data_IF_735313256767
#
_entry.id   IF_735313256767
#
_cell.length_a   1.000
_cell.length_b   1.000
_cell.length_c   1.000
_cell.angle_alpha   90.00
_cell.angle_beta   90.00
_cell.angle_gamma   90.00
#
_symmetry.space_group_name_H-M   'P 1'
#
loop_
_entity.id
_entity.type
_entity.pdbx_description
1 polymer ?
#
# COMPACT_ATOMS: atom_id res chain seq x y z
N UNK A 1 -28.89 23.59 29.89
CA UNK A 1 -28.50 25.01 28.96
C UNK A 1 -27.33 25.27 28.33
N UNK A 2 -27.44 25.93 27.19
CA UNK A 2 -26.48 26.35 26.36
C UNK A 2 -25.34 25.46 25.88
N UNK A 3 -26.17 25.39 24.11
CA UNK A 3 -25.71 26.50 22.92
C UNK A 3 -24.32 26.30 22.73
N UNK A 4 -24.33 26.34 21.31
CA UNK A 4 -24.06 26.60 19.80
C UNK A 4 -23.02 26.35 18.92
N UNK A 5 -23.92 26.15 17.75
CA UNK A 5 -23.00 26.66 16.68
C UNK A 5 -21.36 26.05 15.86
N UNK A 6 -21.53 25.39 14.90
CA UNK A 6 -21.27 25.74 13.56
C UNK A 6 -20.10 26.07 12.88
N UNK A 7 -20.02 26.08 11.68
CA UNK A 7 -19.68 26.78 10.63
C UNK A 7 -17.81 26.59 10.46
N UNK A 8 -17.05 25.74 9.60
CA UNK A 8 -16.66 25.46 8.30
C UNK A 8 -15.47 26.99 8.13
N UNK A 9 -14.92 26.62 7.88
CA UNK A 9 -13.57 27.65 7.26
C UNK A 9 -13.09 26.60 5.90
N UNK A 10 -13.73 27.33 4.75
CA UNK A 10 -13.01 26.80 3.85
C UNK A 10 -11.88 27.45 3.71
N UNK A 11 -10.54 27.38 3.71
CA UNK A 11 -9.90 28.54 2.73
C UNK A 11 -9.06 27.79 1.77
N UNK A 12 -9.47 28.23 0.35
CA UNK A 12 -9.05 28.06 -0.58
C UNK A 12 -7.84 28.31 -1.11
N UNK A 13 -6.87 27.81 -1.60
CA UNK A 13 -6.15 28.95 -2.83
C UNK A 13 -5.19 27.91 -3.47
N UNK A 14 -5.58 27.58 -4.94
CA UNK A 14 -5.22 28.72 -6.42
C UNK A 14 -4.00 29.11 -6.08
N UNK A 15 -3.42 28.31 -6.78
CA UNK A 15 -2.43 28.21 -8.32
C UNK A 15 -1.17 29.55 -8.43
N UNK A 16 -0.12 29.35 -8.24
CA UNK A 16 0.30 30.39 -9.14
C UNK A 16 1.72 29.50 -10.09
N UNK A 17 1.39 29.41 -11.27
CA UNK A 17 2.55 28.89 -12.31
C UNK A 17 2.82 30.47 -12.87
N UNK A 18 4.42 30.69 -12.87
CA UNK A 18 5.14 31.36 -13.79
C UNK A 18 6.29 31.60 -12.97
N UNK A 19 7.74 30.63 -14.38
CA UNK A 19 8.78 31.50 -14.50
C UNK A 19 8.94 31.52 -15.94
N UNK A 20 9.17 32.58 -16.51
CA UNK A 20 10.60 32.76 -16.81
C UNK A 20 11.27 34.04 -17.15
N UNK A 21 12.44 34.22 -17.17
CA UNK A 21 13.07 34.98 -18.25
C UNK A 21 14.18 35.92 -17.69
N UNK A 22 15.76 35.81 -18.06
CA UNK A 22 16.29 36.09 -18.88
C UNK A 22 17.15 36.99 -18.76
N UNK A 23 18.76 36.56 -18.48
CA UNK A 23 19.51 37.44 -19.57
C UNK A 23 21.02 36.75 -19.46
N UNK A 24 21.54 36.29 -20.50
CA UNK A 24 23.06 36.14 -20.90
C UNK A 24 23.71 37.08 -20.87
N UNK A 25 25.51 36.72 -21.10
CA UNK A 25 25.60 36.67 -22.35
C UNK A 25 27.23 35.58 -21.83
N UNK A 26 27.56 34.64 -23.27
CA UNK A 26 28.38 33.92 -23.74
C UNK A 26 29.86 33.86 -23.13
N UNK A 27 30.04 32.60 -23.01
CA UNK A 27 31.42 32.08 -23.41
C UNK A 27 31.47 30.99 -24.73
N UNK A 28 32.16 31.12 -25.94
CA UNK A 28 32.13 30.57 -26.75
C UNK A 28 33.29 29.83 -26.88
N UNK A 29 33.26 28.50 -27.16
CA UNK A 29 34.12 27.38 -27.33
C UNK A 29 33.69 26.40 -28.17
N UNK A 30 34.33 26.09 -29.25
CA UNK A 30 34.26 24.87 -30.58
C UNK A 30 34.33 23.67 -29.94
N UNK A 31 33.64 22.64 -30.16
CA UNK A 31 34.29 21.07 -29.57
C UNK A 31 33.12 20.40 -31.07
N UNK A 32 33.22 19.56 -31.95
CA UNK A 32 32.28 18.73 -32.61
C UNK A 32 32.29 17.42 -31.45
N UNK A 33 31.28 17.21 -31.29
CA UNK A 33 30.75 15.94 -31.61
C UNK A 33 29.33 15.38 -31.76
N UNK A 34 28.43 14.91 -32.63
CA UNK A 34 27.00 14.40 -32.48
C UNK A 34 27.10 12.82 -31.81
N UNK A 35 25.90 12.67 -30.67
CA UNK A 35 24.96 11.59 -31.06
C UNK A 35 23.77 11.87 -30.51
N UNK A 36 22.95 11.92 -31.02
CA UNK A 36 21.18 12.10 -30.30
C UNK A 36 21.16 10.43 -29.26
N UNK A 37 20.84 10.66 -28.04
CA UNK A 37 20.72 10.02 -26.92
C UNK A 37 18.80 9.44 -27.04
N UNK A 38 18.45 8.68 -27.78
CA UNK A 38 17.18 8.24 -27.83
C UNK A 38 16.98 7.02 -26.22
N UNK A 39 16.69 8.05 -25.63
CA UNK A 39 16.44 7.36 -24.24
C UNK A 39 15.15 5.96 -24.69
N UNK A 40 15.86 4.92 -24.38
CA UNK A 40 14.63 3.73 -24.80
C UNK A 40 15.08 3.32 -23.53
N UNK A 41 13.82 3.54 -23.13
CA UNK A 41 13.16 3.39 -22.02
C UNK A 41 12.36 1.67 -21.92
N UNK A 42 13.16 0.92 -21.29
CA UNK A 42 13.84 -0.30 -21.15
C UNK A 42 13.13 -0.83 -20.13
N UNK A 43 11.04 -1.29 -20.55
CA UNK A 43 10.48 -1.50 -19.69
C UNK A 43 10.90 -3.13 -19.29
N UNK A 44 11.47 -3.09 -17.88
CA UNK A 44 12.01 -4.21 -17.43
C UNK A 44 10.62 -5.13 -16.88
N UNK A 45 10.67 -6.43 -18.19
CA UNK A 45 9.74 -7.37 -18.04
C UNK A 45 9.66 -8.46 -16.68
N UNK A 46 9.47 -7.86 -15.81
CA UNK A 46 9.46 -8.66 -14.49
C UNK A 46 8.62 -9.95 -14.50
N UNK A 47 9.79 -11.11 -15.04
CA UNK A 47 9.15 -12.14 -14.81
C UNK A 47 8.64 -13.18 -13.41
N UNK A 48 7.65 -13.32 -13.39
CA UNK A 48 6.92 -13.79 -12.30
C UNK A 48 7.27 -15.04 -12.01
N UNK A 49 8.59 -15.25 -11.46
CA UNK A 49 8.76 -16.47 -10.34
C UNK A 49 8.02 -16.43 -9.17
N UNK A 50 7.28 -17.46 -9.20
CA UNK A 50 6.52 -17.01 -7.88
C UNK A 50 7.63 -17.88 -6.86
N UNK A 51 7.99 -16.73 -6.12
CA UNK A 51 8.99 -16.82 -5.02
C UNK A 51 8.30 -17.64 -4.00
N UNK A 52 9.29 -18.73 -3.51
CA UNK A 52 9.13 -19.19 -2.32
C UNK A 52 8.20 -18.73 -0.91
N UNK A 53 7.65 -19.24 -0.42
CA UNK A 53 6.68 -18.10 1.02
C UNK A 53 7.63 -18.10 1.41
N UNK A 54 7.63 -16.66 2.04
CA UNK A 54 8.46 -16.21 3.38
C UNK A 54 8.04 -17.02 4.35
N UNK A 55 9.18 -17.84 5.03
CA UNK A 55 9.28 -18.19 7.25
C UNK A 55 8.20 -17.63 7.51
N UNK A 56 7.81 -16.27 7.44
CA UNK A 56 7.13 -15.25 8.33
C UNK A 56 5.75 -15.48 7.80
N UNK A 57 5.78 -15.47 5.79
CA UNK A 57 4.11 -15.07 5.55
C UNK A 57 3.36 -16.80 6.38
N UNK A 58 4.17 -17.44 6.28
CA UNK A 58 3.35 -19.03 6.71
C UNK A 58 3.70 -19.24 8.40
N UNK A 59 3.92 -18.15 8.83
CA UNK A 59 3.85 -18.17 10.46
C UNK A 59 2.35 -17.48 10.51
N UNK A 60 2.02 -16.22 9.98
CA UNK A 60 1.19 -15.63 10.01
C UNK A 60 -0.52 -16.18 9.24
N UNK A 61 0.19 -17.23 8.01
CA UNK A 61 -0.96 -17.90 7.77
C UNK A 61 -1.50 -19.13 8.58
N UNK A 62 -0.34 -19.88 9.32
CA UNK A 62 -0.85 -21.04 10.47
C UNK A 62 -1.44 -20.17 11.47
N UNK A 63 -1.24 -18.78 11.95
CA UNK A 63 -2.04 -18.18 13.46
C UNK A 63 -3.61 -17.94 12.33
N UNK A 64 -3.61 -17.00 11.07
CA UNK A 64 -4.79 -17.06 11.47
C UNK A 64 -5.89 -17.84 10.78
N UNK A 65 -5.01 -18.97 10.16
CA UNK A 65 -5.97 -20.39 9.98
C UNK A 65 -6.93 -21.29 11.24
N UNK A 66 -6.10 -21.10 12.44
CA UNK A 66 -5.84 -21.96 13.29
C UNK A 66 -6.99 -20.82 14.39
N UNK A 67 -7.26 -19.39 14.34
CA UNK A 67 -8.04 -18.55 14.87
C UNK A 67 -9.35 -18.61 13.88
N UNK A 68 -9.60 -18.42 12.88
CA UNK A 68 -10.95 -18.17 11.90
C UNK A 68 -11.46 -19.25 11.67
N UNK A 69 -10.18 -20.16 11.35
CA UNK A 69 -10.86 -21.45 10.67
C UNK A 69 -11.15 -20.99 9.31
N UNK A 70 -10.53 -20.09 8.07
CA UNK A 70 -11.04 -19.53 7.04
C UNK A 70 -11.16 -20.69 5.92
N UNK A 71 -12.32 -20.43 5.10
CA UNK A 71 -12.42 -21.06 3.55
C UNK A 71 -11.40 -20.50 2.79
N UNK A 72 -11.21 -19.75 2.70
CA UNK A 72 -10.05 -18.58 1.68
C UNK A 72 -9.34 -17.95 2.20
N UNK A 73 -7.96 -18.21 2.84
CA UNK A 73 -6.77 -17.20 3.27
C UNK A 73 -5.79 -17.19 2.15
N UNK A 74 -5.31 -16.14 2.31
CA UNK A 74 -4.35 -14.91 1.20
C UNK A 74 -3.47 -14.27 2.25
N UNK A 75 -2.26 -14.58 1.77
CA UNK A 75 -1.33 -13.68 3.21
C UNK A 75 0.06 -13.31 1.64
N UNK A 76 0.36 -12.22 1.43
CA UNK A 76 1.10 -11.79 0.48
C UNK A 76 2.21 -11.07 0.64
N UNK A 77 3.57 -10.83 1.27
CA UNK A 77 4.23 -9.90 1.42
C UNK A 77 4.20 -8.80 0.44
N UNK A 78 3.93 -7.76 0.45
CA UNK A 78 3.86 -6.70 -0.96
C UNK A 78 5.11 -5.56 -0.29
N UNK A 79 6.00 -5.94 0.22
CA UNK A 79 7.15 -5.28 0.56
C UNK A 79 8.72 -5.80 -0.09
N UNK A 80 8.26 -6.51 -0.67
CA UNK A 80 9.36 -6.82 -1.80
C UNK A 80 10.39 -8.01 -1.52
N UNK A 81 9.85 -8.71 -0.01
CA UNK A 81 10.69 -9.27 0.55
C UNK A 81 11.78 -9.29 1.85
N UNK A 82 10.97 -7.91 2.30
CA UNK A 82 11.56 -6.79 3.38
C UNK A 82 10.99 -7.34 4.84
N UNK A 83 9.79 -8.28 4.30
CA UNK A 83 8.92 -8.64 5.66
C UNK A 83 8.44 -7.11 6.19
N UNK A 84 7.80 -6.05 5.84
CA UNK A 84 7.52 -5.34 6.52
C UNK A 84 6.03 -4.57 5.86
N UNK A 85 5.63 -5.06 5.25
CA UNK A 85 4.13 -4.94 4.60
C UNK A 85 3.36 -6.16 4.11
N UNK A 86 2.12 -6.18 4.52
CA UNK A 86 1.47 -7.40 4.10
C UNK A 86 0.10 -7.15 3.58
N UNK A 87 -0.13 -8.12 2.79
CA UNK A 87 -1.52 -8.06 2.16
C UNK A 87 -2.04 -8.64 2.70
N UNK A 88 -3.28 -9.06 3.41
CA UNK A 88 -4.06 -10.01 3.74
C UNK A 88 -5.23 -10.33 3.49
N UNK A 89 -6.05 -11.47 2.98
CA UNK A 89 -7.42 -11.52 2.29
C UNK A 89 -8.06 -12.58 3.20
N UNK A 90 -9.09 -12.66 3.71
CA UNK A 90 -9.61 -13.68 4.55
C UNK A 90 -10.97 -14.23 4.19
N UNK A 91 -11.84 -15.07 3.89
CA UNK A 91 -13.34 -15.15 3.87
C UNK A 91 -13.42 -16.73 5.21
N UNK A 92 -14.34 -16.14 5.86
CA UNK A 92 -14.57 -16.67 6.80
C UNK A 92 -16.18 -16.88 7.21
N UNK A 93 -16.79 -18.02 8.14
CA UNK A 93 -17.78 -18.09 8.59
C UNK A 93 -17.98 -17.35 9.62
N UNK A 94 -17.06 -16.96 10.19
CA UNK A 94 -17.33 -16.04 11.75
C UNK A 94 -17.93 -14.44 11.58
N UNK A 95 -17.27 -13.89 9.68
CA UNK A 95 -17.59 -12.51 9.40
C UNK A 95 -19.08 -12.47 9.13
N UNK A 96 -20.24 -13.28 9.39
CA UNK A 96 -21.31 -13.47 8.95
C UNK A 96 -21.82 -12.39 10.07
N UNK A 97 -22.75 -11.64 9.73
CA UNK A 97 -23.79 -10.41 10.68
C UNK A 97 -22.82 -9.87 10.82
N UNK A 98 -21.52 -9.83 10.88
CA UNK A 98 -20.50 -8.77 11.47
C UNK A 98 -20.13 -7.36 11.13
N UNK A 99 -20.15 -6.26 11.21
CA UNK A 99 -19.86 -5.36 10.84
C UNK A 99 -18.30 -5.37 9.92
N UNK A 100 -17.62 -4.58 9.22
CA UNK A 100 -16.26 -4.30 8.84
C UNK A 100 -15.44 -4.13 9.47
N UNK A 101 -15.86 -3.05 10.02
CA UNK A 101 -14.73 -2.71 11.75
C UNK A 101 -14.41 -3.22 12.28
N UNK A 102 -15.42 -4.37 13.02
CA UNK A 102 -15.51 -4.94 14.08
C UNK A 102 -14.93 -6.53 13.36
N UNK A 103 -15.07 -6.83 12.13
CA UNK A 103 -14.25 -8.07 11.32
C UNK A 103 -12.85 -7.72 11.70
N UNK A 104 -12.45 -6.25 11.30
CA UNK A 104 -10.94 -5.44 11.09
C UNK A 104 -10.50 -5.64 12.64
N UNK A 105 -10.93 -5.03 13.82
CA UNK A 105 -10.93 -5.59 15.23
C UNK A 105 -10.25 -7.11 15.51
N UNK A 106 -11.01 -7.63 15.22
CA UNK A 106 -11.11 -9.23 15.92
C UNK A 106 -9.83 -9.93 14.65
N UNK A 107 -9.44 -9.41 13.43
CA UNK A 107 -7.96 -9.82 12.98
C UNK A 107 -6.55 -8.84 13.70
N UNK A 108 -7.23 -7.43 13.60
CA UNK A 108 -6.16 -6.92 14.47
C UNK A 108 -5.54 -7.08 15.94
N UNK A 109 -6.55 -7.64 16.89
CA UNK A 109 -6.36 -8.40 18.06
C UNK A 109 -5.66 -9.58 17.79
N UNK A 110 -5.82 -10.33 16.83
CA UNK A 110 -5.26 -11.58 16.44
C UNK A 110 -3.50 -11.62 16.33
N UNK A 111 -3.34 -10.47 15.45
CA UNK A 111 -2.09 -9.80 14.59
C UNK A 111 -1.32 -8.98 15.31
N UNK A 112 -1.80 -8.40 16.84
CA UNK A 112 -1.58 -7.67 17.18
C UNK A 112 0.01 -6.85 17.59
N UNK A 113 1.08 -8.15 18.25
CA UNK A 113 1.75 -9.10 17.93
C UNK A 113 2.91 -8.36 16.96
N UNK A 114 2.09 -9.00 16.06
CA UNK A 114 3.11 -8.87 14.68
C UNK A 114 3.10 -7.37 13.68
N UNK A 115 1.87 -7.08 13.89
CA UNK A 115 1.65 -5.50 13.32
C UNK A 115 2.55 -4.40 13.66
N UNK A 116 2.57 -4.74 15.20
CA UNK A 116 3.97 -3.62 15.86
C UNK A 116 5.08 -3.48 15.09
N UNK A 117 5.56 -4.75 14.64
CA UNK A 117 6.62 -4.59 13.48
C UNK A 117 6.57 -4.31 12.44
N UNK A 118 5.57 -3.86 11.84
CA UNK A 118 4.70 -3.88 10.05
C UNK A 118 4.43 -2.31 9.84
N UNK A 119 5.54 -1.66 8.77
CA UNK A 119 5.01 -0.66 8.56
C UNK A 119 4.21 -0.45 7.53
N UNK A 120 3.55 -1.12 7.42
CA UNK A 120 1.85 -1.38 6.77
C UNK A 120 1.18 -2.65 6.80
N UNK A 121 0.00 -2.31 6.56
CA UNK A 121 -1.13 -3.94 6.76
C UNK A 121 -2.50 -3.76 6.03
N UNK A 122 -2.60 -4.02 4.64
CA UNK A 122 -3.98 -4.32 3.86
C UNK A 122 -4.71 -5.35 4.32
N UNK A 123 -5.22 -5.04 4.62
CA UNK A 123 -6.68 -6.08 5.30
C UNK A 123 -7.59 -6.08 4.77
N UNK A 124 -8.42 -6.91 3.93
CA UNK A 124 -9.45 -7.60 3.53
C UNK A 124 -10.53 -8.69 4.11
N UNK A 125 -11.98 -8.41 4.81
CA UNK A 125 -11.88 -9.55 5.58
C UNK A 125 -13.50 -9.57 4.48
N UNK A 126 -13.88 -10.27 3.95
CA UNK A 126 -15.32 -10.82 3.53
C UNK A 126 -16.15 -12.40 4.09
N UNK A 127 -17.05 -12.37 3.95
CA UNK A 127 -18.17 -13.41 4.54
C UNK A 127 -18.44 -14.20 3.26
N UNK A 128 -18.02 -15.51 3.18
CA UNK A 128 -18.57 -16.88 2.37
C UNK A 128 -20.52 -15.95 1.63
N UNK A 129 -20.13 -16.05 0.15
CA UNK A 129 -21.63 -15.60 -0.08
C UNK A 129 -22.08 -17.17 -0.39
N UNK A 130 -23.59 -17.55 0.40
CA UNK A 130 -23.97 -18.93 0.63
C UNK A 130 -25.06 -18.46 -0.93
#
# INVERSE_FOLDING_TARGET
MSSIFRSCLYLTQRSIIAKPSTTSPLRMVPGSTLRSAVSHRSYSVNSQSVAPMDDYESKIFQLLNDKFDPVQLQVSDVSGGCGSMFAISIVSDSFKGISMVKQHRMVNETLAEEIKKWHGLQLVTKAPRK
#
